data_IF_386572345929
#
_entry.id   IF_386572345929
#
_cell.length_a   1.000
_cell.length_b   1.000
_cell.length_c   1.000
_cell.angle_alpha   90.00
_cell.angle_beta   90.00
_cell.angle_gamma   90.00
#
_symmetry.space_group_name_H-M   'P 1'
#
loop_
_entity.id
_entity.type
_entity.pdbx_description
1 polymer ?
#
# COMPACT_ATOMS: atom_id res chain seq x y z
N UNK A 1 -3.11 23.58 -0.18
CA UNK A 1 -3.01 21.86 -0.53
C UNK A 1 -4.05 21.81 -1.35
N UNK A 2 -4.60 21.21 -2.35
CA UNK A 2 -5.38 20.41 -2.75
C UNK A 2 -5.52 19.36 -3.14
N UNK A 3 -5.83 18.43 -2.32
CA UNK A 3 -6.18 16.64 -2.29
C UNK A 3 -7.03 16.36 -3.26
N UNK A 4 -6.36 15.73 -4.29
CA UNK A 4 -7.75 15.00 -5.62
C UNK A 4 -8.13 13.83 -5.14
N UNK A 5 -9.16 13.08 -4.91
CA UNK A 5 -9.40 11.50 -4.18
C UNK A 5 -10.21 11.11 -5.58
N UNK A 6 -9.38 10.02 -5.93
CA UNK A 6 -9.84 8.84 -6.94
C UNK A 6 -10.19 7.88 -6.28
N UNK A 7 -11.68 7.44 -6.21
CA UNK A 7 -11.99 5.92 -5.71
C UNK A 7 -12.35 5.23 -6.56
N UNK A 8 -12.25 3.58 -6.18
CA UNK A 8 -12.46 3.11 -7.13
C UNK A 8 -12.83 1.77 -6.91
N UNK A 9 -14.04 1.18 -6.95
CA UNK A 9 -14.37 -0.04 -6.52
C UNK A 9 -14.31 -1.38 -7.31
N UNK A 10 -13.94 -2.41 -6.67
CA UNK A 10 -14.45 -3.59 -7.60
C UNK A 10 -13.61 -3.65 -9.03
N UNK A 11 -12.42 -3.05 -8.43
CA UNK A 11 -10.91 -2.59 -10.00
C UNK A 11 -10.63 -4.22 -10.67
N UNK A 12 -10.86 -4.14 -11.45
CA UNK A 12 -9.93 -5.59 -12.56
C UNK A 12 -8.87 -4.77 -12.72
N UNK A 13 -7.82 -6.10 -13.18
CA UNK A 13 -6.56 -5.19 -12.68
C UNK A 13 -6.25 -4.64 -14.13
N UNK A 14 -6.56 -4.57 -15.15
CA UNK A 14 -6.75 -3.54 -16.29
C UNK A 14 -7.39 -2.07 -15.47
N UNK A 15 -8.26 -2.05 -14.68
CA UNK A 15 -8.47 -0.46 -14.05
C UNK A 15 -7.58 -0.19 -12.91
N UNK A 16 -6.87 -1.15 -12.31
CA UNK A 16 -5.64 -0.22 -11.24
C UNK A 16 -4.46 0.08 -12.14
N UNK A 17 -4.16 -0.82 -13.31
CA UNK A 17 -3.34 -0.08 -14.00
C UNK A 17 -3.49 1.57 -15.10
N UNK A 18 -4.76 1.26 -15.29
CA UNK A 18 -5.33 2.53 -16.33
C UNK A 18 -5.75 3.92 -15.58
N UNK A 19 -6.57 3.68 -14.47
CA UNK A 19 -6.36 4.56 -13.32
C UNK A 19 -5.24 5.43 -12.85
N UNK A 20 -4.20 4.62 -12.17
CA UNK A 20 -3.48 4.80 -11.55
C UNK A 20 -2.48 6.08 -12.61
N UNK A 21 -2.41 5.52 -13.60
CA UNK A 21 -2.18 6.38 -15.26
C UNK A 21 -2.81 7.18 -15.22
N UNK A 22 -3.73 7.30 -15.42
CA UNK A 22 -4.93 8.32 -15.51
C UNK A 22 -4.98 9.55 -14.52
N UNK A 23 -4.35 9.13 -13.24
CA UNK A 23 -4.57 9.93 -12.24
C UNK A 23 -2.95 10.75 -12.52
N UNK A 24 -2.37 10.08 -12.67
CA UNK A 24 -0.97 10.76 -12.78
C UNK A 24 -0.66 11.55 -13.96
N UNK A 25 -1.64 11.40 -15.58
CA UNK A 25 -1.26 12.22 -16.75
C UNK A 25 -2.18 13.35 -16.43
N UNK A 26 -3.59 13.23 -15.38
CA UNK A 26 -4.36 14.56 -15.12
C UNK A 26 -3.64 15.17 -14.28
N UNK A 27 -3.03 15.05 -13.59
CA UNK A 27 -2.47 15.86 -12.80
C UNK A 27 -0.86 16.17 -12.41
N UNK A 28 -0.59 16.80 -13.46
CA UNK A 28 1.27 16.59 -13.50
C UNK A 28 1.93 17.90 -12.60
N UNK A 29 1.73 18.18 -11.67
CA UNK A 29 1.69 19.58 -10.53
C UNK A 29 1.68 18.23 -9.56
N UNK A 30 2.02 17.17 -9.22
CA UNK A 30 1.77 16.49 -8.01
C UNK A 30 2.95 16.79 -7.05
N UNK A 31 2.36 17.12 -5.97
CA UNK A 31 3.27 17.26 -4.79
C UNK A 31 4.16 15.79 -4.43
N UNK A 32 2.55 14.78 -4.06
CA UNK A 32 2.82 13.18 -3.88
C UNK A 32 1.90 12.69 -3.98
N UNK A 33 1.88 11.23 -3.61
CA UNK A 33 0.72 10.69 -4.21
C UNK A 33 0.80 9.91 -3.16
N UNK A 34 -0.45 9.71 -2.79
CA UNK A 34 -1.33 7.98 -1.99
C UNK A 34 -1.74 7.14 -2.70
N UNK A 35 -1.65 6.35 -2.92
CA UNK A 35 -2.20 4.74 -2.76
C UNK A 35 -2.78 3.87 -1.76
N UNK A 36 -3.88 3.89 -1.62
CA UNK A 36 -4.61 3.13 -0.42
C UNK A 36 -5.26 1.67 -1.47
N UNK A 37 -4.88 0.58 -1.00
CA UNK A 37 -5.66 -0.53 -1.58
C UNK A 37 -6.07 -1.25 -0.30
N UNK A 38 -7.57 -1.99 -0.44
CA UNK A 38 -7.87 -2.70 0.17
C UNK A 38 -8.80 -4.07 -0.72
N UNK A 39 -8.17 -5.18 -0.17
CA UNK A 39 -8.36 -6.02 -1.24
C UNK A 39 -8.20 -7.86 -0.46
N UNK A 40 -8.57 -8.99 -1.62
CA UNK A 40 -7.54 -10.05 -0.76
C UNK A 40 -6.44 -10.20 -1.45
N UNK A 41 -5.72 -10.51 -0.73
CA UNK A 41 -4.22 -11.02 -0.73
C UNK A 41 -3.60 -12.44 -0.91
N UNK A 42 -2.23 -12.20 -1.56
CA UNK A 42 -1.82 -14.19 -1.70
C UNK A 42 -0.14 -13.33 -1.18
N UNK A 43 0.57 -14.73 -1.08
CA UNK A 43 1.85 -14.49 -0.46
C UNK A 43 2.64 -13.77 -2.12
N UNK A 44 3.75 -13.39 -1.59
CA UNK A 44 4.74 -13.15 -2.75
C UNK A 44 3.58 -11.41 -3.34
N UNK A 45 2.73 -10.43 -2.01
CA UNK A 45 2.50 -9.09 -2.64
C UNK A 45 1.78 -9.20 -3.75
N UNK A 46 0.93 -10.24 -3.81
CA UNK A 46 0.01 -10.01 -4.97
C UNK A 46 -1.51 -9.82 -4.42
N UNK A 47 -1.96 -8.84 -5.04
CA UNK A 47 -3.56 -8.42 -4.70
C UNK A 47 -4.08 -8.90 -5.67
N UNK A 48 -5.08 -9.54 -4.94
CA UNK A 48 -6.28 -10.15 -5.95
C UNK A 48 -7.52 -9.04 -6.54
N UNK A 49 -7.47 -8.91 -7.90
CA UNK A 49 -8.68 -7.89 -8.80
C UNK A 49 -10.41 -8.52 -8.83
N UNK A 50 -10.75 -7.87 -9.18
CA UNK A 50 -11.92 -8.43 -9.59
C UNK A 50 -12.24 -9.51 -10.68
N UNK A 51 -11.16 -9.26 -11.36
CA UNK A 51 -11.61 -10.42 -12.67
C UNK A 51 -10.43 -11.69 -12.42
N UNK A 52 -10.03 -11.22 -11.28
CA UNK A 52 -9.41 -13.00 -10.92
C UNK A 52 -7.82 -13.05 -11.01
N UNK A 53 -7.34 -11.79 -11.92
CA UNK A 53 -6.17 -11.77 -11.75
C UNK A 53 -5.26 -10.97 -10.47
N UNK A 54 -4.19 -10.58 -10.74
CA UNK A 54 -3.74 -9.74 -9.51
C UNK A 54 -2.89 -8.63 -10.26
N UNK A 55 -2.32 -7.89 -9.38
CA UNK A 55 -1.37 -6.85 -9.36
C UNK A 55 -0.38 -6.72 -7.97
N UNK A 56 0.98 -6.85 -8.28
CA UNK A 56 1.71 -7.09 -7.14
C UNK A 56 1.80 -5.29 -7.09
N UNK A 57 2.93 -5.49 -5.64
CA UNK A 57 3.14 -4.27 -5.12
C UNK A 57 4.20 -3.73 -5.73
N UNK A 58 4.77 -4.93 -6.20
CA UNK A 58 5.97 -4.24 -7.12
C UNK A 58 5.44 -3.13 -7.92
N UNK A 59 5.02 -4.16 -9.23
CA UNK A 59 4.07 -3.26 -10.10
C UNK A 59 3.81 -1.78 -10.49
N UNK A 60 2.90 -2.14 -8.96
CA UNK A 60 2.24 -0.69 -8.59
C UNK A 60 3.68 0.31 -8.55
N UNK A 61 4.42 -0.05 -7.30
CA UNK A 61 5.95 0.73 -7.08
C UNK A 61 6.93 0.92 -8.35
N UNK A 62 6.29 -0.47 -9.22
CA UNK A 62 7.22 0.42 -10.86
C UNK A 62 6.53 1.44 -11.56
N UNK A 63 5.23 1.58 -11.55
CA UNK A 63 4.49 2.42 -12.16
C UNK A 63 4.59 4.02 -11.50
N UNK A 64 5.17 4.20 -10.66
CA UNK A 64 5.33 5.69 -9.79
C UNK A 64 6.98 6.26 -9.68
N UNK A 65 7.09 5.30 -10.58
CA UNK A 65 8.79 5.46 -10.95
C UNK A 65 9.23 6.32 -12.45
N UNK A 66 8.53 7.63 -12.20
CA UNK A 66 8.32 8.17 -13.43
C UNK A 66 8.92 9.53 -13.29
N UNK A 67 9.75 10.69 -13.95
CA UNK A 67 10.05 11.78 -14.16
C UNK A 67 9.63 12.94 -13.26
N UNK A 68 8.06 12.88 -13.34
CA UNK A 68 7.23 13.39 -12.91
C UNK A 68 6.90 14.06 -11.20
N UNK A 69 7.20 12.16 -10.44
CA UNK A 69 7.70 12.13 -9.07
C UNK A 69 8.70 11.84 -8.60
N UNK A 70 9.44 12.15 -8.99
CA UNK A 70 11.51 12.11 -8.45
C UNK A 70 11.71 13.33 -7.46
N UNK A 71 12.07 12.94 -6.57
CA UNK A 71 11.99 13.70 -4.88
C UNK A 71 10.50 13.86 -4.41
N UNK A 72 9.23 13.59 -4.50
CA UNK A 72 8.08 13.46 -4.36
C UNK A 72 8.21 12.22 -3.61
N UNK A 73 7.25 12.50 -2.33
CA UNK A 73 6.73 11.21 -1.20
C UNK A 73 5.65 10.44 -1.77
N UNK A 74 5.74 9.33 -2.19
CA UNK A 74 4.79 8.01 -3.07
C UNK A 74 4.59 6.98 -1.73
N UNK A 75 3.17 7.19 -1.61
CA UNK A 75 2.69 6.40 0.07
C UNK A 75 2.12 5.28 -0.68
N UNK A 76 2.00 4.18 -0.32
CA UNK A 76 1.16 3.11 -0.75
C UNK A 76 1.01 2.50 1.06
N UNK A 77 0.12 2.59 1.20
CA UNK A 77 -1.14 1.73 2.23
C UNK A 77 -1.51 0.42 1.37
N UNK A 78 -1.16 -0.74 2.04
CA UNK A 78 -1.92 -2.25 1.65
C UNK A 78 -2.37 -2.45 2.34
N UNK A 79 -3.68 -2.69 2.38
CA UNK A 79 -4.55 -3.52 3.38
C UNK A 79 -4.81 -4.64 2.30
N UNK A 80 -4.15 -5.96 2.46
CA UNK A 80 -4.30 -7.20 1.65
C UNK A 80 -3.84 -8.39 2.43
N UNK A 81 -4.26 -9.38 2.66
CA UNK A 81 -3.62 -10.79 3.03
C UNK A 81 -1.86 -11.07 2.53
N UNK A 82 -1.26 -11.72 3.10
CA UNK A 82 0.29 -11.94 2.46
C UNK A 82 0.62 -13.48 2.80
N UNK A 83 -0.51 -13.74 2.93
CA UNK A 83 -0.08 -15.80 2.54
C UNK A 83 -1.86 -16.12 3.83
N UNK A 84 -1.31 -17.24 4.43
CA UNK A 84 -2.38 -18.20 5.01
C UNK A 84 -2.39 -18.77 6.62
N UNK A 85 -0.78 -18.40 6.73
CA UNK A 85 -0.38 -19.25 7.36
C UNK A 85 -0.77 -18.28 9.11
N UNK A 86 -1.56 -19.21 9.89
CA UNK A 86 -2.27 -18.71 11.66
C UNK A 86 -1.29 -18.88 12.14
N UNK A 87 0.34 -19.77 12.06
CA UNK A 87 1.11 -20.00 13.15
C UNK A 87 2.20 -20.57 12.62
N UNK A 88 2.62 -20.08 11.24
CA UNK A 88 4.45 -20.90 11.37
C UNK A 88 5.22 -19.28 10.60
N UNK A 89 6.28 -18.75 11.11
CA UNK A 89 6.60 -18.23 10.55
C UNK A 89 7.88 -18.61 9.69
N UNK A 90 7.76 -18.68 8.47
CA UNK A 90 8.55 -19.65 7.28
C UNK A 90 9.60 -18.16 6.57
N UNK A 91 10.68 -17.57 6.96
CA UNK A 91 11.54 -16.71 6.29
C UNK A 91 11.96 -17.35 5.25
N UNK A 92 11.49 -17.09 4.19
CA UNK A 92 12.25 -17.02 2.56
C UNK A 92 12.40 -16.32 2.20
N UNK A 93 13.93 -15.66 1.72
CA UNK A 93 14.13 -14.17 0.75
C UNK A 93 14.10 -14.97 -0.15
N UNK A 94 12.96 -14.90 -0.91
CA UNK A 94 13.25 -15.41 -2.96
C UNK A 94 13.91 -14.04 -3.50
N UNK A 95 15.21 -14.87 -4.02
CA UNK A 95 16.13 -14.03 -5.20
C UNK A 95 15.29 -13.01 -5.66
N UNK A 96 15.58 -12.14 -5.84
CA UNK A 96 15.17 -10.77 -6.25
C UNK A 96 15.50 -10.67 -7.74
N UNK A 97 15.24 -11.59 -9.13
CA UNK A 97 16.48 -10.82 -10.16
C UNK A 97 16.27 -9.17 -10.38
N UNK A 98 17.46 -8.95 -9.96
CA UNK A 98 18.09 -7.06 -9.83
C UNK A 98 18.11 -6.97 -11.34
N UNK A 99 16.96 -6.20 -12.12
CA UNK A 99 17.03 -5.23 -13.37
C UNK A 99 17.90 -4.18 -13.20
N UNK A 100 19.33 -4.59 -13.38
CA UNK A 100 20.18 -2.93 -13.53
C UNK A 100 19.98 -2.61 -14.66
N UNK A 101 18.89 -1.24 -14.16
CA UNK A 101 18.67 0.02 -14.87
C UNK A 101 19.83 1.24 -13.78
N UNK A 102 20.14 1.97 -14.07
CA UNK A 102 20.80 3.36 -13.37
C UNK A 102 20.03 3.72 -12.04
N UNK A 103 20.17 2.86 -10.73
CA UNK A 103 18.85 2.51 -9.93
C UNK A 103 18.64 3.75 -8.59
N UNK A 104 19.44 4.55 -8.91
CA UNK A 104 19.69 5.54 -7.30
C UNK A 104 18.57 6.14 -7.52
N UNK A 105 17.81 6.48 -8.42
CA UNK A 105 16.90 8.08 -8.52
C UNK A 105 15.45 7.83 -8.14
N UNK A 106 15.60 6.62 -9.21
CA UNK A 106 13.82 6.49 -9.15
C UNK A 106 13.17 5.28 -8.51
N UNK A 107 13.91 4.95 -7.10
CA UNK A 107 13.24 4.06 -6.25
C UNK A 107 13.36 4.55 -4.66
N UNK A 108 13.14 6.16 -4.83
CA UNK A 108 13.85 6.94 -3.50
C UNK A 108 12.06 7.45 -3.20
N UNK A 109 12.00 8.52 -2.08
CA UNK A 109 11.03 8.66 -1.60
C UNK A 109 9.25 7.78 -1.35
N UNK A 110 9.76 6.49 -1.66
CA UNK A 110 9.08 5.50 -1.09
C UNK A 110 8.53 4.94 -0.04
N UNK A 111 6.96 4.95 0.35
CA UNK A 111 6.70 4.48 1.68
C UNK A 111 5.87 3.72 1.48
N UNK A 112 6.14 2.09 1.88
CA UNK A 112 5.27 1.08 1.57
C UNK A 112 4.77 0.31 3.14
N UNK A 113 3.36 0.88 3.78
CA UNK A 113 3.00 0.10 4.76
C UNK A 113 2.04 -0.99 4.48
N UNK A 114 2.20 -2.02 4.98
CA UNK A 114 1.70 -3.21 4.94
C UNK A 114 0.48 -3.56 6.20
N UNK A 115 -0.58 -3.84 5.94
CA UNK A 115 -1.31 -4.27 7.00
C UNK A 115 -1.10 -5.37 8.14
N UNK A 116 -0.66 -6.29 7.32
CA UNK A 116 0.18 -7.73 8.12
C UNK A 116 1.49 -7.66 7.56
N UNK A 117 2.54 -8.27 8.32
CA UNK A 117 3.77 -9.48 8.05
C UNK A 117 3.79 -10.77 6.96
N UNK A 118 4.45 -11.14 6.21
CA UNK A 118 4.65 -11.56 4.99
C UNK A 118 3.94 -13.01 5.99
N UNK A 119 3.07 -13.82 5.35
CA UNK A 119 2.19 -15.22 5.37
C UNK A 119 1.09 -14.74 6.57
N UNK A 120 0.86 -13.69 6.64
CA UNK A 120 -0.03 -13.52 7.63
C UNK A 120 -1.76 -12.96 7.18
N UNK A 121 -2.53 -13.24 7.97
CA UNK A 121 -3.81 -12.47 7.41
C UNK A 121 -4.15 -10.89 7.91
N UNK A 122 -4.51 -10.04 6.91
CA UNK A 122 -5.10 -8.42 7.33
C UNK A 122 -6.58 -8.71 7.74
N UNK A 123 -6.64 -8.31 9.11
CA UNK A 123 -7.80 -8.26 10.25
C UNK A 123 -9.04 -7.49 9.58
N UNK A 124 -10.20 -7.85 9.16
CA UNK A 124 -11.45 -7.06 8.93
C UNK A 124 -12.52 -7.42 10.02
N UNK A 125 -13.12 -6.64 10.64
CA UNK A 125 -14.44 -6.75 11.04
C UNK A 125 -15.73 -6.40 10.66
N UNK A 126 -16.44 -7.68 9.91
CA UNK A 126 -17.39 -7.05 9.03
C UNK A 126 -18.68 -5.98 9.47
N UNK A 127 -18.36 -5.76 10.62
CA UNK A 127 -19.19 -4.41 11.15
C UNK A 127 -18.46 -3.37 11.41
N UNK A 128 -17.29 -3.30 11.87
CA UNK A 128 -16.12 -1.95 11.95
C UNK A 128 -15.23 -1.63 10.76
N UNK A 129 -14.92 -2.38 9.92
CA UNK A 129 -14.48 -2.91 8.77
C UNK A 129 -12.46 -3.13 9.27
N UNK A 130 -11.86 -2.60 8.59
CA UNK A 130 -10.52 -3.13 8.51
C UNK A 130 -10.36 -2.23 10.08
N UNK A 131 -9.10 -3.40 10.36
CA UNK A 131 -8.43 -2.63 12.26
C UNK A 131 -7.39 -1.83 11.64
N UNK A 132 -6.61 -2.49 10.45
CA UNK A 132 -5.32 -1.31 10.11
C UNK A 132 -5.71 0.16 9.44
N UNK A 133 -6.58 -0.07 9.14
CA UNK A 133 -7.24 1.58 8.39
C UNK A 133 -7.76 2.30 9.31
N UNK A 134 -8.78 1.66 10.42
CA UNK A 134 -9.15 2.22 11.85
C UNK A 134 -7.85 2.83 12.59
N UNK A 135 -6.79 2.30 12.69
CA UNK A 135 -5.74 2.46 13.63
C UNK A 135 -5.25 3.67 12.67
N UNK A 136 -5.24 3.33 11.66
CA UNK A 136 -4.49 4.90 11.08
C UNK A 136 -5.37 6.10 11.12
N UNK A 137 -6.57 6.02 10.58
CA UNK A 137 -7.63 6.91 10.99
C UNK A 137 -7.33 7.39 12.37
N UNK A 138 -7.51 7.04 13.57
CA UNK A 138 -7.07 7.13 14.81
C UNK A 138 -5.76 7.88 15.14
N UNK A 139 -4.81 7.35 14.69
CA UNK A 139 -3.47 8.01 14.29
C UNK A 139 -3.20 8.91 13.70
N UNK A 140 -3.94 9.15 12.83
CA UNK A 140 -3.88 10.51 11.73
C UNK A 140 -5.00 11.65 12.46
N UNK A 141 -5.76 11.33 13.04
CA UNK A 141 -6.81 12.44 14.18
C UNK A 141 -5.83 12.57 15.13
N UNK A 142 -5.46 11.59 15.31
CA UNK A 142 -4.43 12.90 17.42
C UNK A 142 -2.93 13.13 16.58
N UNK A 143 -2.48 12.48 15.76
CA UNK A 143 -0.94 12.90 15.39
C UNK A 143 -0.55 13.37 13.80
N UNK A 144 -2.00 13.74 12.94
CA UNK A 144 -1.70 14.02 11.80
C UNK A 144 -0.96 15.51 11.61
N UNK A 145 -0.16 15.94 12.56
CA UNK A 145 1.04 17.52 12.80
C UNK A 145 2.04 16.40 12.67
N UNK A 146 2.36 15.18 12.85
CA UNK A 146 3.82 14.61 13.13
C UNK A 146 3.93 13.83 11.31
N UNK A 147 5.49 13.45 11.49
CA UNK A 147 5.76 12.75 10.38
C UNK A 147 4.81 11.24 9.78
N UNK A 148 5.02 11.15 8.74
CA UNK A 148 4.03 10.09 8.35
C UNK A 148 4.90 8.89 9.13
N UNK A 149 5.73 8.39 8.89
CA UNK A 149 6.22 7.08 9.58
C UNK A 149 5.84 7.48 11.41
N UNK A 150 5.94 8.28 11.96
CA UNK A 150 5.46 8.59 13.42
C UNK A 150 4.25 8.02 13.25
N UNK A 151 3.01 8.73 12.43
CA UNK A 151 2.11 8.26 12.79
C UNK A 151 1.56 7.19 12.33
N UNK A 152 2.44 6.14 11.31
CA UNK A 152 1.91 4.68 11.31
C UNK A 152 3.20 4.01 12.30
N UNK A 153 3.96 4.13 13.06
CA UNK A 153 4.20 3.64 14.33
C UNK A 153 3.25 3.68 15.13
N UNK A 154 2.58 5.10 15.68
CA UNK A 154 1.50 5.22 16.46
C UNK A 154 0.28 4.32 15.96
N UNK A 155 -0.13 4.66 14.60
CA UNK A 155 -1.39 3.50 14.52
C UNK A 155 -1.10 1.99 14.88
N UNK A 156 0.44 1.27 14.87
CA UNK A 156 0.93 -0.08 14.71
C UNK A 156 0.39 -0.51 16.46
N UNK A 157 0.82 1.30 17.50
CA UNK A 157 0.60 0.84 19.04
C UNK A 157 -0.57 0.64 19.46
N UNK A 158 -1.69 1.23 18.07
CA UNK A 158 -3.47 0.84 18.71
C UNK A 158 -3.67 -0.43 18.10
N UNK A 159 -2.82 -1.30 17.23
CA UNK A 159 -3.15 -2.74 16.73
C UNK A 159 -2.83 -3.42 17.84
N UNK A 160 -1.74 -3.27 19.22
CA UNK A 160 -1.59 -3.98 20.32
C UNK A 160 -2.56 -4.18 21.65
N UNK A 161 -3.95 -2.92 21.47
CA UNK A 161 -4.60 -2.92 22.58
C UNK A 161 -5.75 -3.72 21.72
N UNK A 162 -5.78 -3.94 20.69
CA UNK A 162 -7.43 -5.20 20.02
C UNK A 162 -7.19 -6.42 20.42
N UNK A 163 -8.17 -6.77 21.20
CA UNK A 163 -8.13 -7.96 21.81
C UNK A 163 -8.84 -8.80 20.43
N UNK A 164 -8.36 -9.76 20.14
CA UNK A 164 -9.02 -10.83 19.20
C UNK A 164 -10.17 -11.51 19.78
#
# INVERSE_FOLDING_TARGET
MQLCIISIANATRLDYLTNVKQAIDTHKELSSIFIAISSHGLEGDKILCEDYKYVSVSEIIAMLQIPELISKPKVSLIEACRGKSRDQVETDSTPENFVTYPAAMKESDFLVAYSCVPDYEAYRETSKGSWSVNAFSEAYETAGNEDFARILTFANSLMLDRNF
#
